data_IF_076759892833
#
_entry.id   IF_076759892833
#
_cell.length_a   1.000
_cell.length_b   1.000
_cell.length_c   1.000
_cell.angle_alpha   90.00
_cell.angle_beta   90.00
_cell.angle_gamma   90.00
#
_symmetry.space_group_name_H-M   'P 1'
#
loop_
_entity.id
_entity.type
_entity.pdbx_description
1 polymer ?
#
# COMPACT_ATOMS: atom_id res chain seq x y z
N UNK A 1 7.23 -66.76 43.55
CA UNK A 1 7.60 -64.92 42.81
C UNK A 1 7.18 -64.22 43.63
N UNK A 2 8.00 -63.04 43.78
CA UNK A 2 7.71 -62.15 44.79
C UNK A 2 7.32 -60.74 43.42
N UNK A 3 6.36 -60.51 43.14
CA UNK A 3 5.51 -59.25 42.63
C UNK A 3 5.06 -57.99 43.57
N UNK A 4 5.88 -57.09 42.67
CA UNK A 4 5.17 -55.33 43.24
C UNK A 4 4.54 -54.79 42.35
N UNK A 5 3.67 -53.90 42.80
CA UNK A 5 2.88 -53.09 41.87
C UNK A 5 3.59 -51.52 42.00
N UNK A 6 4.21 -51.31 40.86
CA UNK A 6 4.76 -49.91 41.13
C UNK A 6 4.10 -48.79 40.11
N UNK A 7 3.83 -47.87 41.05
CA UNK A 7 3.32 -46.52 40.06
C UNK A 7 4.57 -45.47 40.28
N UNK A 8 4.26 -44.53 39.25
CA UNK A 8 5.21 -43.25 39.06
C UNK A 8 4.30 -42.09 38.64
N UNK A 9 4.11 -41.24 39.77
CA UNK A 9 3.36 -40.19 39.54
C UNK A 9 4.06 -38.51 39.30
N UNK A 10 3.47 -37.44 38.96
CA UNK A 10 4.38 -36.36 38.76
C UNK A 10 2.82 -35.59 38.47
N UNK A 11 3.31 -34.55 39.96
CA UNK A 11 1.89 -33.48 40.14
C UNK A 11 0.58 -34.35 40.16
N UNK A 12 0.15 -35.50 40.65
CA UNK A 12 -1.36 -36.29 40.50
C UNK A 12 -1.28 -36.85 39.36
N UNK A 13 -0.41 -36.93 38.09
CA UNK A 13 -0.65 -37.64 36.90
C UNK A 13 0.00 -38.81 37.11
N UNK A 14 -0.29 -40.02 36.97
CA UNK A 14 0.16 -41.54 36.84
C UNK A 14 0.57 -41.60 35.35
N UNK A 15 1.93 -41.25 34.92
CA UNK A 15 2.56 -41.28 33.88
C UNK A 15 3.40 -43.11 33.70
N UNK A 16 3.22 -43.75 34.78
CA UNK A 16 3.43 -45.20 34.81
C UNK A 16 3.03 -45.76 36.20
N UNK A 17 2.05 -47.18 35.35
CA UNK A 17 1.78 -48.20 36.67
C UNK A 17 1.95 -49.46 35.76
N UNK A 18 2.50 -50.52 36.77
CA UNK A 18 3.22 -51.76 36.16
C UNK A 18 3.13 -52.82 37.37
N UNK A 19 3.04 -54.07 37.33
CA UNK A 19 3.20 -55.09 38.35
C UNK A 19 4.09 -56.04 37.60
N UNK A 20 5.66 -55.89 38.54
CA UNK A 20 6.77 -56.03 37.97
C UNK A 20 7.40 -57.50 39.29
N UNK A 21 8.40 -58.44 38.84
CA UNK A 21 8.74 -59.44 39.60
C UNK A 21 10.11 -59.51 39.83
N UNK A 22 10.59 -58.67 41.45
CA UNK A 22 11.94 -58.58 41.67
C UNK A 22 12.43 -59.35 42.45
N UNK A 23 11.80 -60.81 42.65
CA UNK A 23 13.03 -61.83 42.58
C UNK A 23 14.32 -61.78 42.55
N UNK A 24 14.89 -61.07 41.50
CA UNK A 24 16.22 -61.12 41.32
C UNK A 24 17.15 -60.25 41.91
N UNK A 25 16.49 -59.19 42.28
CA UNK A 25 16.69 -57.78 43.26
C UNK A 25 16.52 -57.50 44.47
N UNK A 26 15.62 -58.21 44.92
CA UNK A 26 15.25 -58.11 46.00
C UNK A 26 16.02 -57.93 47.28
N UNK A 27 17.29 -58.55 47.33
CA UNK A 27 17.75 -59.41 48.26
C UNK A 27 19.09 -58.21 48.51
N UNK A 28 19.30 -57.70 47.06
CA UNK A 28 20.61 -56.83 47.05
C UNK A 28 20.72 -55.56 46.41
N UNK A 29 19.39 -55.28 46.20
CA UNK A 29 19.00 -53.99 45.09
C UNK A 29 18.46 -52.81 45.86
N UNK A 30 18.66 -51.84 45.19
CA UNK A 30 17.99 -50.12 45.49
C UNK A 30 16.64 -50.00 45.39
N UNK A 31 16.06 -49.33 45.62
CA UNK A 31 14.84 -48.50 45.25
C UNK A 31 15.30 -47.87 43.58
N UNK A 32 16.35 -47.75 43.63
CA UNK A 32 17.28 -46.96 42.45
C UNK A 32 17.34 -48.03 41.49
N UNK A 33 17.26 -49.30 41.67
CA UNK A 33 17.50 -50.37 40.77
C UNK A 33 15.89 -50.72 40.45
N UNK A 34 15.14 -50.94 41.47
CA UNK A 34 14.01 -51.41 41.07
C UNK A 34 13.39 -49.96 40.10
N UNK A 35 13.76 -48.67 40.03
CA UNK A 35 13.31 -47.50 39.26
C UNK A 35 13.86 -47.91 38.07
N UNK A 36 15.07 -47.95 37.81
CA UNK A 36 15.88 -47.99 36.48
C UNK A 36 15.13 -49.20 35.69
N UNK A 37 14.93 -50.39 36.67
CA UNK A 37 14.33 -51.59 35.58
C UNK A 37 12.78 -51.45 35.40
N UNK A 38 12.20 -50.75 36.10
CA UNK A 38 10.49 -50.22 35.47
C UNK A 38 10.62 -49.12 34.17
N UNK A 39 11.77 -48.08 34.53
CA UNK A 39 11.44 -47.16 33.91
C UNK A 39 12.84 -47.06 32.66
N UNK A 40 13.55 -47.60 32.73
CA UNK A 40 15.11 -47.53 31.99
C UNK A 40 15.80 -46.03 32.23
N UNK A 41 15.95 -45.70 33.40
CA UNK A 41 16.45 -44.52 33.67
C UNK A 41 16.08 -43.18 33.41
N UNK A 42 15.20 -43.00 32.46
CA UNK A 42 14.54 -42.07 32.11
C UNK A 42 14.19 -40.81 33.54
N UNK A 43 14.39 -41.43 34.66
CA UNK A 43 14.05 -40.36 35.38
C UNK A 43 15.30 -40.31 36.35
N UNK A 44 16.40 -40.72 36.38
CA UNK A 44 17.24 -40.68 37.22
C UNK A 44 18.12 -39.73 37.51
N UNK A 45 17.53 -38.49 36.68
CA UNK A 45 18.11 -36.73 37.14
C UNK A 45 16.96 -35.88 37.57
N UNK A 46 15.69 -36.79 38.27
CA UNK A 46 14.84 -35.97 39.06
C UNK A 46 14.82 -36.07 40.53
N UNK A 47 14.45 -35.71 41.59
CA UNK A 47 14.01 -35.64 42.77
C UNK A 47 12.88 -36.53 43.01
N UNK A 48 13.28 -37.44 43.77
CA UNK A 48 12.05 -38.38 43.58
C UNK A 48 11.98 -38.87 45.22
N UNK A 49 10.52 -38.88 45.63
CA UNK A 49 10.44 -39.29 46.46
C UNK A 49 9.50 -41.01 46.57
N UNK A 50 10.05 -41.91 47.29
CA UNK A 50 9.76 -43.54 47.19
C UNK A 50 8.72 -43.52 48.55
N UNK A 51 7.43 -43.67 48.27
CA UNK A 51 6.50 -44.22 49.06
C UNK A 51 6.48 -45.71 49.10
N UNK A 52 5.90 -46.36 49.98
CA UNK A 52 5.53 -48.03 49.95
C UNK A 52 3.97 -48.18 51.08
N UNK A 53 2.97 -49.22 50.44
CA UNK A 53 2.05 -49.91 51.23
C UNK A 53 2.27 -51.22 50.98
N UNK A 54 1.17 -52.16 52.44
CA UNK A 54 0.52 -53.14 51.73
C UNK A 54 -0.58 -53.25 51.10
N UNK A 55 -1.79 -52.84 51.85
CA UNK A 55 -2.78 -52.64 50.75
C UNK A 55 -3.06 -51.70 49.64
N UNK A 56 -4.36 -51.22 49.03
CA UNK A 56 -4.43 -50.37 48.16
C UNK A 56 -5.17 -49.24 48.79
N UNK A 57 -5.47 -49.45 50.13
CA UNK A 57 -6.33 -48.96 50.29
C UNK A 57 -5.43 -48.22 51.76
N UNK A 58 -4.45 -48.33 52.28
CA UNK A 58 -3.43 -48.10 52.94
C UNK A 58 -3.02 -46.63 52.92
N UNK A 59 -2.54 -45.52 53.75
CA UNK A 59 -2.00 -44.54 53.29
C UNK A 59 -0.53 -44.99 52.94
N UNK A 60 -0.04 -43.96 51.95
CA UNK A 60 1.34 -43.80 51.63
C UNK A 60 2.30 -43.56 52.91
N UNK A 61 3.43 -44.66 52.88
CA UNK A 61 4.38 -44.70 53.95
C UNK A 61 6.13 -44.45 53.15
N UNK A 62 6.29 -42.53 53.70
CA UNK A 62 7.76 -42.28 52.92
C UNK A 62 8.54 -43.02 53.67
N UNK A 63 9.67 -43.44 52.34
CA UNK A 63 10.78 -44.21 52.87
C UNK A 63 11.61 -43.06 53.05
N UNK A 64 12.50 -42.43 54.26
CA UNK A 64 13.51 -41.71 54.26
C UNK A 64 14.91 -41.21 53.29
N UNK A 65 15.21 -42.77 53.44
CA UNK A 65 16.80 -42.98 52.43
C UNK A 65 16.48 -42.98 51.26
N UNK A 66 14.87 -42.65 50.43
CA UNK A 66 14.32 -42.56 49.04
C UNK A 66 14.97 -43.85 48.00
N UNK A 67 15.73 -43.12 47.32
CA UNK A 67 16.29 -44.23 46.25
C UNK A 67 17.13 -45.19 46.72
N UNK A 68 17.73 -44.65 47.74
CA UNK A 68 18.83 -45.03 48.25
C UNK A 68 18.89 -46.50 48.73
N UNK A 69 17.51 -46.51 49.87
CA UNK A 69 17.62 -47.63 50.85
C UNK A 69 17.42 -48.80 49.93
N UNK A 70 17.54 -50.08 50.71
CA UNK A 70 17.56 -51.17 50.19
C UNK A 70 16.02 -51.65 49.97
N UNK A 71 15.92 -52.71 48.64
CA UNK A 71 14.95 -53.72 48.54
C UNK A 71 14.59 -54.07 49.30
N UNK A 72 15.35 -55.23 50.07
CA UNK A 72 14.72 -56.04 51.58
C UNK A 72 13.71 -55.39 52.12
N UNK A 73 13.66 -53.51 52.45
CA UNK A 73 12.80 -52.80 53.22
C UNK A 73 11.05 -53.10 52.56
N UNK A 74 10.81 -53.64 51.53
CA UNK A 74 9.52 -54.00 50.97
C UNK A 74 9.16 -55.51 51.88
N UNK A 75 10.14 -56.22 51.63
CA UNK A 75 10.22 -57.44 52.96
C UNK A 75 9.51 -57.59 54.08
N UNK A 76 10.63 -56.65 55.06
CA UNK A 76 10.63 -56.07 56.40
C UNK A 76 9.17 -55.48 56.58
N UNK A 77 8.74 -54.36 56.08
CA UNK A 77 7.27 -53.37 55.96
C UNK A 77 6.20 -53.90 55.11
N UNK A 78 6.38 -55.21 54.83
CA UNK A 78 5.16 -56.07 54.07
C UNK A 78 4.63 -55.42 52.71
N UNK A 79 5.34 -54.56 52.02
CA UNK A 79 5.07 -53.72 51.20
C UNK A 79 4.59 -54.36 49.74
N UNK A 80 3.69 -54.33 49.22
CA UNK A 80 3.16 -54.63 48.21
C UNK A 80 2.62 -53.55 47.14
N UNK A 81 2.86 -52.43 47.17
CA UNK A 81 2.75 -51.61 45.93
C UNK A 81 3.99 -50.47 46.63
N UNK A 82 4.16 -49.83 46.13
CA UNK A 82 5.55 -48.93 45.43
C UNK A 82 5.02 -47.87 44.80
N UNK A 83 5.34 -46.46 45.20
CA UNK A 83 5.21 -45.12 44.57
C UNK A 83 6.45 -44.37 44.51
N UNK A 84 6.62 -44.09 43.63
CA UNK A 84 7.73 -43.10 43.21
C UNK A 84 7.26 -41.54 42.44
N UNK A 85 7.31 -40.79 43.39
CA UNK A 85 6.72 -39.10 43.38
C UNK A 85 7.64 -38.56 42.41
N UNK A 86 7.65 -38.11 41.90
CA UNK A 86 8.38 -36.47 40.86
C UNK A 86 8.10 -35.74 41.24
N UNK A 87 9.40 -34.78 41.98
CA UNK A 87 9.11 -33.48 42.15
C UNK A 87 9.01 -32.36 40.82
N UNK A 88 8.00 -31.83 40.67
CA UNK A 88 7.58 -30.82 39.86
C UNK A 88 8.83 -29.70 40.23
N UNK A 89 9.60 -29.15 39.27
CA UNK A 89 10.82 -28.54 39.59
C UNK A 89 9.70 -26.95 38.98
N UNK A 90 9.19 -26.24 39.96
CA UNK A 90 8.80 -24.44 39.66
C UNK A 90 10.28 -24.13 39.67
N UNK A 91 10.76 -23.47 38.35
CA UNK A 91 11.52 -22.71 38.24
C UNK A 91 12.03 -21.75 39.12
N UNK A 92 12.61 -22.18 40.54
CA UNK A 92 13.49 -20.66 41.20
C UNK A 92 14.07 -19.86 40.30
N UNK A 93 14.20 -18.72 40.52
CA UNK A 93 14.86 -17.97 40.12
C UNK A 93 16.14 -17.72 40.87
N UNK A 94 16.99 -18.90 40.68
CA UNK A 94 18.78 -18.74 41.32
C UNK A 94 19.08 -18.07 40.37
N UNK A 95 19.88 -16.89 40.25
CA UNK A 95 20.76 -16.85 39.18
C UNK A 95 22.27 -16.86 38.95
N UNK A 96 22.18 -18.15 38.22
CA UNK A 96 22.96 -18.87 38.17
C UNK A 96 23.35 -18.01 36.62
N UNK A 97 24.52 -17.42 36.85
CA UNK A 97 25.18 -17.14 35.16
C UNK A 97 24.09 -17.88 33.86
N UNK A 98 23.58 -17.66 33.20
CA UNK A 98 22.38 -17.87 32.13
C UNK A 98 23.92 -18.11 31.20
N UNK A 99 24.55 -19.71 31.02
CA UNK A 99 25.22 -20.01 29.90
C UNK A 99 24.33 -19.62 28.75
N UNK A 100 23.85 -18.83 28.28
CA UNK A 100 22.95 -18.60 27.44
C UNK A 100 23.35 -19.41 26.09
N UNK A 101 22.81 -20.47 26.28
CA UNK A 101 23.27 -21.52 25.33
C UNK A 101 23.25 -20.59 23.91
N UNK A 102 24.91 -21.24 23.21
CA UNK A 102 24.95 -20.40 22.47
C UNK A 102 24.12 -20.63 21.08
N UNK A 103 23.88 -21.60 20.78
CA UNK A 103 22.60 -21.71 19.46
C UNK A 103 21.55 -21.44 19.94
N UNK A 104 20.93 -21.02 21.19
CA UNK A 104 19.96 -20.26 21.32
C UNK A 104 19.67 -18.55 21.08
N UNK A 105 21.05 -18.30 21.58
CA UNK A 105 21.43 -16.98 21.28
C UNK A 105 21.44 -16.60 19.74
N UNK A 106 22.12 -17.73 19.24
CA UNK A 106 22.62 -17.77 17.69
C UNK A 106 21.12 -17.89 16.87
N UNK A 107 20.20 -18.54 17.42
CA UNK A 107 19.12 -18.75 16.80
C UNK A 107 17.81 -17.65 16.64
N UNK A 108 17.91 -16.98 18.06
CA UNK A 108 17.66 -16.12 18.12
C UNK A 108 17.90 -14.62 17.89
N UNK A 109 19.09 -14.32 17.68
CA UNK A 109 19.61 -13.52 16.78
C UNK A 109 19.34 -13.33 15.28
N UNK A 110 19.26 -15.06 14.31
CA UNK A 110 19.01 -14.89 13.36
C UNK A 110 18.30 -14.75 12.66
N UNK A 111 16.72 -14.72 14.24
CA UNK A 111 15.44 -14.18 13.73
C UNK A 111 15.35 -12.73 13.75
N UNK A 112 16.36 -12.06 14.69
CA UNK A 112 16.06 -10.61 14.64
C UNK A 112 16.28 -10.26 13.48
N UNK A 113 15.12 -8.99 13.23
CA UNK A 113 15.49 -8.37 12.05
C UNK A 113 15.40 -6.98 12.06
N UNK A 114 16.37 -6.34 11.26
CA UNK A 114 16.80 -5.12 11.54
C UNK A 114 16.43 -4.73 10.04
N UNK A 115 16.87 -2.94 10.47
CA UNK A 115 16.16 -2.17 9.28
C UNK A 115 17.43 -1.20 9.75
N UNK A 116 17.48 -0.47 7.79
CA UNK A 116 18.75 0.54 7.66
C UNK A 116 18.52 1.58 8.88
N UNK A 117 19.75 2.37 8.85
CA UNK A 117 19.88 3.49 9.86
C UNK A 117 19.04 4.99 9.00
N UNK A 118 18.05 5.50 10.24
CA UNK A 118 17.29 6.43 10.08
C UNK A 118 18.49 7.79 9.70
N UNK A 119 17.52 8.73 8.78
CA UNK A 119 18.85 9.84 8.06
C UNK A 119 18.77 10.88 9.26
N UNK A 120 19.29 11.65 9.77
CA UNK A 120 19.62 12.34 10.30
C UNK A 120 19.72 14.17 9.94
N UNK A 121 19.31 14.39 8.29
CA UNK A 121 19.67 15.43 7.92
C UNK A 121 17.98 16.46 8.30
N UNK A 122 16.90 15.66 8.52
CA UNK A 122 15.69 16.28 8.77
C UNK A 122 15.03 17.05 7.67
N UNK A 123 15.04 16.75 6.36
CA UNK A 123 14.70 17.38 5.72
C UNK A 123 13.49 16.24 5.02
N UNK A 124 11.89 17.02 4.75
CA UNK A 124 10.59 16.56 4.38
C UNK A 124 11.00 15.21 3.42
N UNK A 125 12.05 14.71 2.69
CA UNK A 125 12.19 13.22 2.06
C UNK A 125 12.72 12.29 3.27
N UNK A 126 14.16 13.00 4.15
CA UNK A 126 14.46 12.13 5.51
C UNK A 126 13.11 11.76 5.33
N UNK A 127 12.33 12.72 5.91
CA UNK A 127 11.39 12.32 6.77
C UNK A 127 10.02 11.09 6.18
N UNK A 128 10.14 11.27 5.12
CA UNK A 128 9.54 9.93 4.27
C UNK A 128 10.10 8.81 4.62
N UNK A 129 10.98 8.93 4.15
CA UNK A 129 12.21 7.94 4.54
C UNK A 129 12.40 6.78 5.82
N UNK A 130 12.56 8.23 7.10
CA UNK A 130 11.70 7.47 8.12
C UNK A 130 10.74 6.86 9.04
N UNK A 131 9.70 7.83 8.27
CA UNK A 131 8.15 7.62 8.59
C UNK A 131 8.13 6.11 7.87
N UNK A 132 8.69 5.50 6.96
CA UNK A 132 8.18 4.15 5.89
C UNK A 132 8.90 3.40 6.59
N UNK A 133 10.54 3.41 7.14
CA UNK A 133 11.12 2.35 8.39
C UNK A 133 9.94 2.39 9.13
N UNK A 134 9.63 3.84 9.69
CA UNK A 134 8.54 3.19 11.34
C UNK A 134 7.17 2.26 10.89
N UNK A 135 6.85 2.86 9.78
CA UNK A 135 5.43 1.87 8.93
C UNK A 135 5.41 0.56 8.91
N UNK A 136 6.83 0.04 8.55
CA UNK A 136 7.44 -1.10 7.87
C UNK A 136 7.53 -1.82 9.51
N UNK A 137 8.01 -1.21 10.00
CA UNK A 137 8.35 -1.71 11.54
C UNK A 137 7.39 -2.20 12.22
N UNK A 138 6.26 -1.31 12.52
CA UNK A 138 4.65 -1.55 13.20
C UNK A 138 4.07 -2.51 12.20
N UNK A 139 4.12 -3.14 10.63
CA UNK A 139 3.92 -4.31 10.30
C UNK A 139 4.61 -5.62 10.60
N UNK A 140 5.41 -5.37 11.49
CA UNK A 140 6.59 -6.68 11.55
C UNK A 140 7.31 -7.19 10.56
N UNK A 141 7.40 -5.85 9.49
CA UNK A 141 8.43 -5.83 8.31
C UNK A 141 9.75 -6.33 8.78
N UNK A 142 10.74 -6.31 8.20
CA UNK A 142 12.04 -6.11 8.19
C UNK A 142 13.17 -7.21 7.25
N UNK A 143 14.63 -6.95 7.78
CA UNK A 143 15.02 -7.70 7.23
C UNK A 143 16.40 -8.20 8.13
N UNK A 144 16.86 -9.74 7.56
CA UNK A 144 18.38 -10.29 8.01
C UNK A 144 19.50 -9.05 8.67
N UNK A 145 19.92 -9.58 9.59
CA UNK A 145 21.31 -9.15 9.64
C UNK A 145 22.27 -9.13 8.59
N UNK A 146 22.85 -7.99 8.02
CA UNK A 146 24.00 -8.04 6.68
C UNK A 146 22.50 -7.80 5.34
N UNK A 147 21.57 -7.74 5.30
CA UNK A 147 20.90 -7.61 3.97
C UNK A 147 19.93 -6.12 4.30
N UNK A 148 19.67 -5.56 5.34
CA UNK A 148 19.60 -4.07 5.80
C UNK A 148 20.05 -3.29 4.86
N UNK A 149 21.47 -2.88 5.23
CA UNK A 149 22.52 -1.98 4.67
C UNK A 149 22.50 -1.88 2.99
N UNK A 150 21.91 -3.36 2.86
CA UNK A 150 22.43 -3.45 1.29
C UNK A 150 20.87 -3.65 0.58
N UNK A 151 20.07 -4.80 0.70
CA UNK A 151 18.98 -4.98 -0.11
C UNK A 151 17.88 -4.03 0.78
N UNK A 152 17.54 -3.96 1.89
CA UNK A 152 16.46 -3.50 2.32
C UNK A 152 16.89 -1.79 2.01
N UNK A 153 17.76 -0.96 2.34
CA UNK A 153 18.12 0.39 1.99
C UNK A 153 18.01 1.10 0.62
N UNK A 154 18.10 0.07 -0.17
CA UNK A 154 17.77 0.05 -1.53
C UNK A 154 16.14 -0.01 -2.19
N UNK A 155 15.63 -1.06 -1.63
CA UNK A 155 14.09 -1.20 -1.59
C UNK A 155 13.63 -0.11 -0.62
N UNK A 156 13.92 0.73 0.19
CA UNK A 156 13.38 1.76 0.85
C UNK A 156 13.56 3.16 -0.16
N UNK A 157 15.26 3.43 -0.55
CA UNK A 157 15.56 4.65 -1.18
C UNK A 157 14.22 4.49 -2.69
N UNK A 158 14.19 3.27 -3.45
CA UNK A 158 13.42 3.08 -4.88
C UNK A 158 11.42 3.65 -4.23
N UNK A 159 11.45 2.79 -2.82
CA UNK A 159 9.89 3.26 -2.24
C UNK A 159 9.22 4.51 -2.13
N UNK A 160 10.92 5.67 -1.31
CA UNK A 160 10.46 6.72 -0.94
C UNK A 160 10.83 7.71 -1.75
N UNK A 161 11.46 7.14 -3.19
CA UNK A 161 11.59 7.99 -3.92
C UNK A 161 10.06 7.78 -4.96
N UNK A 162 9.51 6.78 -4.98
CA UNK A 162 8.35 6.43 -5.87
C UNK A 162 6.98 7.70 -5.65
N UNK A 163 7.32 7.20 -3.51
CA UNK A 163 6.22 8.26 -3.06
C UNK A 163 6.06 9.57 -3.17
N UNK A 164 7.39 9.94 -3.10
CA UNK A 164 8.17 11.26 -3.16
C UNK A 164 7.74 11.56 -4.61
N UNK A 165 7.65 11.67 -5.52
CA UNK A 165 7.56 12.17 -6.83
C UNK A 165 6.07 12.16 -7.29
N UNK A 166 5.27 10.94 -6.85
CA UNK A 166 3.91 11.16 -7.06
C UNK A 166 2.74 12.42 -5.48
N UNK A 167 4.05 12.40 -4.57
CA UNK A 167 3.08 12.81 -3.37
C UNK A 167 2.71 14.58 -3.66
N UNK A 168 2.95 15.29 -4.56
CA UNK A 168 2.03 16.62 -5.04
C UNK A 168 1.13 16.46 -5.94
N UNK A 169 0.85 15.44 -6.51
CA UNK A 169 0.15 14.82 -7.32
C UNK A 169 -0.92 14.00 -6.78
N UNK A 170 -0.74 13.48 -5.52
CA UNK A 170 -1.57 12.57 -4.80
C UNK A 170 -3.50 13.04 -5.48
N UNK A 171 -4.32 14.26 -5.56
CA UNK A 171 -5.13 14.70 -5.68
C UNK A 171 -5.26 14.30 -6.93
N UNK A 172 -4.54 14.77 -7.51
CA UNK A 172 -4.82 14.57 -9.41
C UNK A 172 -4.61 12.80 -9.42
N UNK A 173 -4.23 11.80 -8.72
CA UNK A 173 -4.20 10.58 -9.05
C UNK A 173 -5.77 10.48 -8.05
N UNK A 174 -6.33 10.96 -7.40
CA UNK A 174 -7.43 10.77 -6.99
C UNK A 174 -8.49 10.84 -7.86
N UNK A 175 -8.52 11.45 -8.69
CA UNK A 175 -9.74 12.49 -9.75
C UNK A 175 -9.37 11.44 -10.87
N UNK A 176 -8.36 10.66 -10.81
CA UNK A 176 -8.83 9.71 -12.18
C UNK A 176 -8.59 8.41 -11.18
N UNK A 177 -8.90 8.25 -10.26
CA UNK A 177 -9.22 6.74 -9.44
C UNK A 177 -8.01 5.88 -9.49
N UNK A 178 -6.90 6.87 -8.96
CA UNK A 178 -6.18 6.29 -8.70
C UNK A 178 -5.53 6.71 -7.25
N UNK A 179 -5.73 5.27 -6.39
CA UNK A 179 -5.69 6.10 -4.75
C UNK A 179 -4.39 5.19 -4.43
N UNK A 180 -3.76 6.28 -3.55
CA UNK A 180 -2.27 5.48 -2.88
C UNK A 180 -3.14 4.29 -1.78
N UNK A 181 -1.90 3.26 -2.17
CA UNK A 181 -2.55 1.83 -1.04
C UNK A 181 -2.83 1.77 0.21
N UNK A 182 -3.72 1.48 0.99
CA UNK A 182 -3.99 1.25 2.42
C UNK A 182 -3.44 1.65 3.40
N UNK A 183 -1.93 0.78 3.04
CA UNK A 183 -0.51 0.62 3.67
C UNK A 183 0.18 2.30 3.99
N UNK A 184 0.16 2.27 2.50
CA UNK A 184 1.03 4.20 2.42
C UNK A 184 -0.20 4.80 3.11
N UNK A 185 -1.49 4.84 2.91
CA UNK A 185 -2.55 5.51 3.61
C UNK A 185 -1.94 6.50 5.40
N UNK A 186 -1.36 5.24 5.64
CA UNK A 186 -1.25 5.40 7.44
C UNK A 186 0.09 6.28 7.28
N UNK A 187 1.01 6.57 6.72
CA UNK A 187 2.37 7.57 6.81
C UNK A 187 1.56 8.70 7.80
N UNK A 188 2.15 9.52 8.34
CA UNK A 188 1.77 10.26 9.31
C UNK A 188 1.60 11.68 8.34
N UNK A 189 1.66 12.05 7.61
CA UNK A 189 1.27 12.88 6.70
C UNK A 189 0.24 12.82 6.11
N UNK A 190 -0.04 11.87 5.53
CA UNK A 190 -1.77 11.58 4.84
C UNK A 190 -2.42 11.26 5.56
N UNK A 191 -2.35 10.58 7.08
CA UNK A 191 -3.31 10.84 8.18
C UNK A 191 -3.65 12.14 8.32
N UNK A 192 -2.94 13.44 7.97
CA UNK A 192 -3.41 14.93 8.61
C UNK A 192 -3.80 14.97 7.36
N UNK A 193 -3.92 14.32 6.26
CA UNK A 193 -4.20 15.43 5.01
C UNK A 193 -3.42 16.11 4.36
N UNK A 194 -2.18 16.11 4.95
CA UNK A 194 -0.56 16.73 4.72
C UNK A 194 0.27 16.06 3.51
N UNK A 195 1.16 16.44 3.00
CA UNK A 195 2.10 15.70 1.65
C UNK A 195 3.46 16.43 2.24
N UNK A 196 3.85 15.29 2.03
CA UNK A 196 5.82 15.37 2.10
C UNK A 196 6.12 16.23 1.42
N UNK A 197 6.58 16.44 0.08
CA UNK A 197 7.18 17.11 -0.73
C UNK A 197 6.50 18.59 -0.95
N UNK A 198 6.51 19.74 0.22
CA UNK A 198 5.90 20.76 0.54
C UNK A 198 6.71 21.67 -0.87
N UNK A 199 8.11 21.26 -0.97
CA UNK A 199 9.37 22.09 -1.12
C UNK A 199 8.64 22.41 -3.25
N UNK A 200 7.64 21.46 -3.66
CA UNK A 200 6.99 21.41 -4.92
C UNK A 200 6.15 22.63 -5.21
N UNK A 201 5.04 22.77 -3.64
CA UNK A 201 4.51 24.05 -3.78
C UNK A 201 5.05 25.57 -3.54
N UNK A 202 6.14 25.13 -2.69
CA UNK A 202 6.65 26.73 -1.98
C UNK A 202 7.93 27.42 -3.48
N UNK A 203 8.25 26.80 -3.88
CA UNK A 203 9.60 26.98 -4.91
C UNK A 203 8.96 27.95 -6.34
N UNK A 204 9.08 28.44 -6.53
CA UNK A 204 9.15 29.20 -8.07
C UNK A 204 9.97 28.96 -9.05
N UNK A 205 10.89 27.36 -8.81
CA UNK A 205 11.13 26.70 -9.80
C UNK A 205 10.48 25.88 -10.85
N UNK A 206 10.71 25.60 -12.22
CA UNK A 206 9.34 24.75 -13.07
C UNK A 206 9.14 22.96 -12.57
N UNK A 207 7.87 23.48 -12.31
CA UNK A 207 7.20 22.42 -11.72
C UNK A 207 7.13 21.21 -12.55
N UNK A 208 7.57 20.01 -12.19
CA UNK A 208 7.97 18.70 -12.70
C UNK A 208 6.74 18.17 -12.64
N UNK A 209 6.22 17.50 -13.78
CA UNK A 209 4.74 16.85 -14.14
C UNK A 209 4.89 15.66 -14.01
N UNK A 210 4.16 14.91 -14.02
CA UNK A 210 4.30 13.09 -13.85
C UNK A 210 3.96 12.86 -15.18
N UNK A 211 5.64 12.14 -15.32
CA UNK A 211 5.61 11.34 -16.95
C UNK A 211 4.89 9.90 -16.95
N UNK A 212 4.76 9.76 -18.19
CA UNK A 212 4.93 7.94 -18.06
C UNK A 212 5.98 7.23 -17.87
N UNK A 213 6.90 8.09 -18.73
CA UNK A 213 8.42 7.47 -18.58
C UNK A 213 9.24 7.04 -17.13
N UNK A 214 9.00 8.40 -16.18
CA UNK A 214 9.44 8.04 -14.76
C UNK A 214 8.71 7.17 -13.89
N UNK A 215 6.94 7.38 -14.16
CA UNK A 215 6.28 6.31 -13.31
C UNK A 215 6.81 5.23 -13.70
N UNK A 216 6.97 4.69 -14.89
CA UNK A 216 7.28 3.62 -15.25
C UNK A 216 8.96 2.57 -14.61
N UNK A 217 9.90 3.88 -14.88
CA UNK A 217 10.73 3.43 -14.04
C UNK A 217 10.82 3.52 -12.67
N UNK A 218 10.18 4.30 -11.97
CA UNK A 218 10.21 4.30 -10.43
C UNK A 218 9.04 2.50 -10.36
N UNK A 219 8.07 2.02 -10.81
CA UNK A 219 7.84 1.37 -10.99
C UNK A 219 8.55 0.03 -11.31
N UNK A 220 9.98 -0.27 -12.06
CA UNK A 220 10.37 -1.29 -12.49
C UNK A 220 11.16 -1.30 -11.39
N UNK A 221 11.55 -0.03 -10.70
CA UNK A 221 12.57 0.12 -9.63
C UNK A 221 11.99 -0.49 -8.19
N UNK A 222 10.60 0.16 -8.03
CA UNK A 222 10.09 -0.78 -6.53
C UNK A 222 10.22 -2.04 -7.19
N UNK A 223 9.76 -2.88 -8.04
CA UNK A 223 9.29 -3.87 -8.56
C UNK A 223 10.83 -4.88 -8.61
N UNK A 224 11.16 -4.38 -9.22
CA UNK A 224 12.86 -5.60 -8.92
C UNK A 224 13.20 -5.61 -7.21
N UNK A 225 13.14 -4.31 -6.63
CA UNK A 225 13.45 -4.44 -5.12
C UNK A 225 12.79 -5.45 -4.31
N UNK A 226 11.13 -5.41 -4.59
CA UNK A 226 10.05 -6.81 -4.10
C UNK A 226 10.33 -7.72 -4.48
N UNK A 227 10.86 -8.06 -5.58
CA UNK A 227 10.86 -9.77 -6.11
C UNK A 227 11.89 -10.37 -5.89
N UNK A 228 12.90 -9.77 -4.70
CA UNK A 228 13.96 -10.48 -4.28
C UNK A 228 13.75 -11.64 -2.92
N UNK A 229 14.25 -12.58 -3.02
CA UNK A 229 14.21 -13.74 -2.42
C UNK A 229 13.90 -13.22 -0.77
N UNK A 230 14.21 -11.77 0.07
CA UNK A 230 13.54 -11.42 1.18
C UNK A 230 12.17 -11.26 1.16
N UNK A 231 11.78 -11.15 -0.31
CA UNK A 231 10.42 -10.23 0.08
C UNK A 231 8.98 -11.43 0.07
N UNK A 232 9.77 -12.80 0.05
CA UNK A 232 8.91 -13.65 -0.01
C UNK A 232 8.47 -14.60 1.49
N UNK A 233 9.15 -13.80 2.56
CA UNK A 233 9.17 -14.00 4.18
C UNK A 233 7.84 -14.12 4.60
N UNK A 234 7.51 -14.77 5.69
CA UNK A 234 5.68 -14.25 6.24
C UNK A 234 5.71 -13.16 6.77
N UNK A 235 6.87 -11.91 7.02
CA UNK A 235 6.78 -10.86 7.65
C UNK A 235 6.64 -10.10 6.65
N UNK A 236 6.45 -10.09 5.50
CA UNK A 236 6.61 -9.33 3.96
C UNK A 236 5.16 -9.35 3.67
N UNK A 237 4.69 -10.31 4.00
CA UNK A 237 2.95 -10.87 3.14
C UNK A 237 1.99 -10.12 3.33
N UNK A 238 2.08 -9.06 4.19
CA UNK A 238 1.05 -8.28 4.21
C UNK A 238 1.66 -7.11 3.52
N UNK A 239 2.77 -6.70 3.40
CA UNK A 239 3.09 -5.10 2.95
C UNK A 239 3.68 -5.51 1.57
N UNK A 240 4.46 -6.27 0.92
CA UNK A 240 4.73 -6.54 -0.58
C UNK A 240 3.38 -6.21 -1.31
N UNK A 241 2.29 -6.74 -1.25
CA UNK A 241 0.83 -6.70 -1.93
C UNK A 241 0.66 -5.51 -2.53
N UNK A 242 0.74 -4.57 -0.66
CA UNK A 242 0.54 -3.00 -1.07
C UNK A 242 1.44 -2.20 -1.78
N UNK A 243 3.05 -2.72 -1.73
CA UNK A 243 3.93 -2.24 -2.79
C UNK A 243 3.69 -2.19 -4.40
N UNK A 244 3.53 -3.91 -4.84
CA UNK A 244 2.35 -3.90 -5.99
C UNK A 244 1.42 -3.45 -6.35
N UNK A 245 0.56 -3.24 -5.62
CA UNK A 245 -0.37 -1.85 -5.56
C UNK A 245 0.08 -0.80 -6.01
N UNK A 246 0.85 -0.32 -5.17
CA UNK A 246 1.34 1.45 -5.35
C UNK A 246 1.64 1.30 -7.08
N UNK A 247 2.76 0.05 -7.45
CA UNK A 247 2.98 -0.22 -8.90
C UNK A 247 1.96 0.27 -9.71
N UNK A 248 1.34 -1.11 -9.67
CA UNK A 248 -0.26 -0.86 -10.69
C UNK A 248 -0.86 0.24 -10.31
N UNK A 249 -0.88 1.18 -9.70
CA UNK A 249 -1.79 2.26 -9.48
C UNK A 249 -0.70 3.26 -10.41
N UNK A 250 0.66 3.39 -10.13
CA UNK A 250 1.29 4.43 -10.91
C UNK A 250 1.61 3.88 -12.38
N UNK A 251 1.42 2.27 -13.13
CA UNK A 251 1.09 1.93 -14.18
C UNK A 251 -0.32 2.78 -14.50
N UNK A 252 -1.79 2.60 -14.04
CA UNK A 252 -2.84 2.63 -14.52
C UNK A 252 -2.72 4.66 -14.59
N UNK A 253 -1.68 5.10 -14.18
CA UNK A 253 -1.93 6.68 -14.23
C UNK A 253 -0.75 6.90 -15.42
N UNK A 254 0.15 6.47 -15.99
CA UNK A 254 1.04 5.87 -16.87
C UNK A 254 0.12 6.03 -18.49
N UNK A 255 -0.37 4.53 -17.97
CA UNK A 255 -1.64 4.41 -19.62
C UNK A 255 -2.05 5.37 -19.72
N UNK A 256 -2.74 6.16 -18.58
CA UNK A 256 -4.11 7.19 -19.30
C UNK A 256 -3.22 8.36 -19.72
N UNK A 257 -1.93 8.69 -19.29
CA UNK A 257 -0.99 9.37 -20.13
C UNK A 257 -0.64 9.21 -20.93
N UNK A 258 -0.44 7.83 -21.27
CA UNK A 258 0.01 7.21 -23.19
C UNK A 258 -1.01 7.60 -23.94
N UNK A 259 -2.33 6.99 -23.24
CA UNK A 259 -3.84 7.36 -23.91
C UNK A 259 -3.76 8.77 -24.71
N UNK A 260 -3.77 9.74 -23.72
CA UNK A 260 -3.83 11.08 -23.61
C UNK A 260 -3.13 11.39 -24.47
N UNK A 261 -1.77 10.80 -24.38
CA UNK A 261 -1.07 11.72 -25.50
C UNK A 261 -0.97 10.99 -27.07
N UNK A 262 -1.50 9.95 -27.02
CA UNK A 262 -1.94 9.25 -28.58
C UNK A 262 -2.74 9.81 -28.94
N UNK A 263 -4.32 10.16 -28.37
CA UNK A 263 -4.73 10.75 -28.51
C UNK A 263 -4.44 12.29 -28.78
N UNK A 264 -3.86 12.79 -28.39
CA UNK A 264 -3.18 14.67 -28.72
C UNK A 264 -2.80 14.20 -29.97
N UNK A 265 -1.58 13.06 -30.37
CA UNK A 265 -1.08 12.87 -31.14
C UNK A 265 -1.94 12.64 -32.50
N UNK A 266 -2.63 11.32 -32.62
CA UNK A 266 -4.04 11.31 -33.46
C UNK A 266 -4.49 12.52 -34.23
N UNK A 267 -5.01 13.49 -32.94
CA UNK A 267 -5.46 15.17 -32.91
C UNK A 267 -4.08 15.85 -34.08
N UNK A 268 -3.22 15.93 -33.49
CA UNK A 268 -2.41 16.64 -34.33
C UNK A 268 -1.93 15.90 -36.07
N UNK A 269 -2.25 14.51 -36.07
CA UNK A 269 -2.47 14.56 -37.70
C UNK A 269 -3.61 14.16 -38.28
N UNK A 270 -4.57 14.55 -37.62
CA UNK A 270 -6.10 14.32 -38.30
C UNK A 270 -6.28 15.72 -38.91
N UNK A 271 -7.10 15.67 -40.16
CA UNK A 271 -7.61 16.55 -40.97
C UNK A 271 -9.00 16.90 -40.74
N UNK A 272 -9.08 16.08 -39.53
CA UNK A 272 -10.82 16.22 -39.05
C UNK A 272 -10.82 17.03 -37.74
N UNK A 273 -11.71 18.06 -37.61
CA UNK A 273 -11.89 18.49 -36.74
C UNK A 273 -12.29 17.91 -35.04
N UNK A 274 -11.56 18.07 -34.45
CA UNK A 274 -11.69 17.34 -33.08
C UNK A 274 -12.89 17.74 -31.98
N UNK A 275 -13.47 18.71 -32.51
CA UNK A 275 -14.54 19.80 -31.50
C UNK A 275 -15.78 19.82 -32.92
N UNK A 276 -16.81 19.47 -32.46
CA UNK A 276 -18.16 19.63 -33.45
C UNK A 276 -18.61 20.54 -33.10
N UNK A 277 -19.46 21.83 -33.56
CA UNK A 277 -20.19 22.40 -33.06
C UNK A 277 -21.79 21.83 -32.05
N UNK A 278 -22.03 20.94 -32.30
CA UNK A 278 -22.93 20.24 -31.74
C UNK A 278 -22.35 19.21 -30.13
N UNK A 279 -21.33 19.10 -30.09
CA UNK A 279 -20.68 18.35 -28.52
C UNK A 279 -20.30 20.00 -27.84
N UNK A 280 -19.57 21.05 -28.60
CA UNK A 280 -18.19 21.99 -27.59
C UNK A 280 -18.68 22.95 -27.96
N UNK A 281 -19.74 23.65 -28.15
CA UNK A 281 -20.22 24.97 -28.36
C UNK A 281 -20.67 25.80 -27.71
N UNK A 282 -20.72 27.56 -27.13
CA UNK A 282 -21.18 27.91 -26.30
C UNK A 282 -22.02 29.07 -27.49
N UNK A 283 -23.50 28.76 -27.02
CA UNK A 283 -24.74 29.28 -27.85
C UNK A 283 -25.29 31.15 -26.94
N UNK A 284 -24.99 31.92 -28.08
CA UNK A 284 -25.53 32.99 -27.57
C UNK A 284 -26.66 33.53 -28.26
N UNK A 285 -27.65 33.89 -27.99
CA UNK A 285 -28.37 34.11 -28.50
C UNK A 285 -28.58 36.03 -28.78
N UNK A 286 -28.48 37.05 -29.98
CA UNK A 286 -28.16 38.02 -30.36
C UNK A 286 -29.71 38.60 -30.33
N UNK A 287 -30.52 39.33 -30.13
CA UNK A 287 -31.58 40.14 -30.49
C UNK A 287 -31.24 40.52 -31.64
N UNK A 288 -32.63 41.00 -32.41
CA UNK A 288 -32.48 42.13 -33.47
C UNK A 288 -32.55 43.68 -33.10
N UNK A 289 -31.86 44.69 -33.51
CA UNK A 289 -31.72 45.68 -33.05
C UNK A 289 -32.09 47.25 -34.35
N UNK A 290 -32.71 47.83 -33.95
CA UNK A 290 -33.24 48.60 -34.78
C UNK A 290 -31.63 49.67 -35.46
N UNK A 291 -31.11 49.94 -33.92
CA UNK A 291 -29.50 50.29 -34.34
C UNK A 291 -28.52 49.68 -34.93
N UNK A 292 -27.85 50.18 -36.31
CA UNK A 292 -26.74 49.08 -36.89
C UNK A 292 -25.79 49.87 -36.78
N UNK A 293 -23.99 49.43 -36.59
CA UNK A 293 -23.41 50.10 -36.90
C UNK A 293 -23.09 49.59 -38.09
N UNK A 294 -22.43 50.74 -39.04
CA UNK A 294 -22.08 50.22 -40.34
C UNK A 294 -20.98 49.28 -40.41
N UNK A 295 -20.12 49.30 -39.37
CA UNK A 295 -19.10 47.97 -39.69
C UNK A 295 -19.86 46.81 -39.93
N UNK A 296 -21.50 46.74 -39.56
CA UNK A 296 -22.21 45.12 -40.00
C UNK A 296 -22.51 45.19 -41.22
N UNK A 297 -22.72 46.54 -41.64
CA UNK A 297 -23.93 46.14 -43.12
C UNK A 297 -23.76 45.17 -43.98
N UNK A 298 -22.25 44.78 -44.32
CA UNK A 298 -21.35 44.00 -45.19
C UNK A 298 -22.24 42.70 -44.90
N UNK A 299 -21.99 42.07 -43.88
CA UNK A 299 -22.58 40.78 -42.91
C UNK A 299 -24.21 40.97 -42.61
N UNK A 300 -24.75 41.88 -42.82
CA UNK A 300 -26.01 41.93 -42.86
C UNK A 300 -27.05 41.62 -44.06
N UNK A 301 -26.20 42.27 -45.04
CA UNK A 301 -26.77 42.31 -46.56
C UNK A 301 -26.43 40.44 -46.85
N UNK A 302 -25.66 39.80 -46.45
CA UNK A 302 -24.84 38.44 -46.88
C UNK A 302 -26.23 37.38 -46.08
N UNK A 303 -26.25 37.65 -44.76
CA UNK A 303 -27.12 36.81 -44.01
C UNK A 303 -28.53 37.52 -44.14
N UNK A 304 -28.99 38.50 -44.86
CA UNK A 304 -30.66 39.01 -45.27
C UNK A 304 -30.89 38.14 -46.06
N UNK A 305 -29.95 37.44 -47.71
CA UNK A 305 -29.84 37.05 -48.90
C UNK A 305 -30.16 35.12 -48.56
N UNK A 306 -29.76 34.68 -47.25
CA UNK A 306 -29.53 33.63 -47.18
C UNK A 306 -30.55 32.66 -46.31
N UNK A 307 -30.86 31.44 -46.48
CA UNK A 307 -31.85 30.53 -46.26
C UNK A 307 -32.12 30.41 -44.33
N UNK A 308 -33.31 30.49 -43.84
CA UNK A 308 -33.43 30.77 -42.24
C UNK A 308 -32.93 28.92 -42.19
N UNK A 309 -31.83 29.17 -41.30
CA UNK A 309 -31.31 27.84 -40.14
C UNK A 309 -30.06 27.73 -41.37
N UNK A 310 -29.34 28.12 -42.27
CA UNK A 310 -28.53 28.41 -42.60
C UNK A 310 -26.86 28.79 -41.46
N UNK A 311 -25.86 27.77 -41.87
CA UNK A 311 -24.62 27.82 -41.16
C UNK A 311 -23.59 29.21 -41.83
N UNK A 312 -23.34 29.87 -41.11
CA UNK A 312 -22.32 30.87 -42.15
C UNK A 312 -21.40 31.31 -41.41
N UNK A 313 -19.84 31.05 -41.50
CA UNK A 313 -18.42 31.28 -40.88
C UNK A 313 -18.53 33.05 -41.24
N UNK A 314 -18.38 33.44 -39.87
CA UNK A 314 -18.17 35.09 -40.59
C UNK A 314 -16.73 35.71 -40.49
N UNK A 315 -15.56 34.62 -40.36
CA UNK A 315 -14.33 34.93 -39.93
C UNK A 315 -13.55 35.93 -40.85
N UNK A 316 -14.80 35.74 -42.46
CA UNK A 316 -14.30 36.94 -43.04
C UNK A 316 -14.42 38.53 -42.95
N UNK A 317 -15.48 38.61 -42.02
CA UNK A 317 -16.07 40.17 -41.93
C UNK A 317 -15.25 40.62 -40.36
N UNK A 318 -14.45 39.40 -39.72
CA UNK A 318 -13.60 39.87 -38.62
C UNK A 318 -12.56 40.74 -38.68
N UNK A 319 -11.92 41.79 -38.32
CA UNK A 319 -10.93 42.88 -38.16
C UNK A 319 -9.93 42.11 -37.65
N UNK A 320 -8.50 42.53 -38.36
CA UNK A 320 -7.50 41.58 -38.34
C UNK A 320 -6.43 41.42 -37.01
N UNK A 321 -7.45 42.46 -36.50
CA UNK A 321 -6.42 42.57 -35.02
C UNK A 321 -7.34 41.95 -34.11
N UNK A 322 -6.23 41.96 -32.92
CA UNK A 322 -6.86 40.80 -32.05
C UNK A 322 -7.88 41.19 -30.83
N UNK A 323 -7.81 42.48 -30.41
CA UNK A 323 -8.78 43.42 -29.69
C UNK A 323 -9.62 43.90 -30.35
N UNK A 324 -10.10 44.16 -31.74
CA UNK A 324 -10.76 44.54 -32.42
C UNK A 324 -11.99 43.61 -32.95
N UNK A 325 -11.44 42.26 -32.90
CA UNK A 325 -11.94 41.20 -33.09
C UNK A 325 -12.63 40.88 -31.62
N UNK A 326 -12.58 41.12 -30.94
CA UNK A 326 -13.36 40.94 -29.01
C UNK A 326 -14.17 41.39 -29.14
N UNK A 327 -13.40 43.30 -29.62
CA UNK A 327 -14.87 44.12 -29.47
C UNK A 327 -15.94 43.94 -30.55
N UNK A 328 -15.73 44.01 -31.81
CA UNK A 328 -16.40 43.47 -32.66
C UNK A 328 -17.37 42.67 -32.28
N UNK A 329 -17.06 40.92 -31.87
CA UNK A 329 -18.09 40.13 -31.34
C UNK A 329 -18.66 40.17 -30.25
N UNK A 330 -18.11 41.20 -29.51
CA UNK A 330 -19.27 41.46 -28.32
C UNK A 330 -20.19 42.72 -28.70
N UNK A 331 -20.31 43.96 -29.49
CA UNK A 331 -21.19 44.23 -29.82
C UNK A 331 -21.96 44.16 -31.13
N UNK A 332 -21.67 42.99 -31.41
CA UNK A 332 -22.62 42.42 -33.02
C UNK A 332 -23.95 42.63 -32.35
N UNK A 333 -24.66 43.46 -33.46
CA UNK A 333 -25.64 43.95 -33.45
C UNK A 333 -26.54 43.86 -34.91
N UNK A 334 -27.51 43.20 -34.95
CA UNK A 334 -28.34 43.26 -36.36
C UNK A 334 -29.78 43.50 -36.19
N UNK A 335 -30.43 43.76 -37.54
CA UNK A 335 -31.74 43.69 -37.14
C UNK A 335 -32.88 42.75 -37.10
N UNK A 336 -32.02 41.46 -37.06
CA UNK A 336 -33.09 40.28 -36.87
C UNK A 336 -31.74 39.82 -35.99
N UNK A 337 -32.85 38.72 -35.04
CA UNK A 337 -32.11 37.79 -33.98
C UNK A 337 -31.04 36.72 -34.63
N UNK A 338 -30.33 36.87 -34.35
CA UNK A 338 -29.59 35.54 -34.34
C UNK A 338 -28.98 34.41 -33.39
N UNK A 339 -28.15 33.38 -33.96
CA UNK A 339 -27.62 32.26 -32.66
C UNK A 339 -26.24 32.45 -32.89
N UNK A 340 -25.23 33.20 -32.01
CA UNK A 340 -23.87 32.65 -32.29
C UNK A 340 -23.29 31.57 -31.64
N UNK A 341 -23.06 30.81 -32.58
CA UNK A 341 -22.28 29.48 -31.83
C UNK A 341 -20.64 29.89 -31.86
N UNK A 342 -20.68 29.79 -30.50
CA UNK A 342 -19.02 29.75 -30.09
C UNK A 342 -18.10 28.86 -29.98
N UNK A 343 -17.45 28.11 -30.54
CA UNK A 343 -16.41 26.94 -30.48
C UNK A 343 -14.94 27.06 -30.77
N UNK A 344 -14.05 26.25 -30.02
CA UNK A 344 -12.87 26.62 -30.54
C UNK A 344 -12.39 25.38 -31.53
N UNK A 345 -12.17 26.03 -32.84
CA UNK A 345 -11.57 25.46 -33.57
C UNK A 345 -10.16 24.65 -33.04
N UNK A 346 -9.88 23.84 -33.06
CA UNK A 346 -8.51 23.11 -32.31
C UNK A 346 -8.56 21.94 -33.77
N UNK A 347 -7.83 22.97 -34.64
CA UNK A 347 -6.29 22.32 -35.50
C UNK A 347 -5.41 22.14 -34.75
N UNK A 348 -4.96 20.75 -35.45
CA UNK A 348 -3.54 20.26 -35.19
C UNK A 348 -2.15 21.06 -35.60
N UNK A 349 -2.20 21.93 -34.38
CA UNK A 349 -1.10 22.89 -35.05
C UNK A 349 0.49 21.94 -34.93
N UNK A 350 0.89 21.78 -35.62
CA UNK A 350 2.44 21.66 -36.20
C UNK A 350 3.16 23.10 -36.12
N UNK A 351 4.59 23.25 -36.30
CA UNK A 351 5.23 24.76 -36.51
C UNK A 351 4.58 25.39 -37.69
N UNK A 352 4.43 24.86 -38.61
CA UNK A 352 4.62 25.08 -39.96
C UNK A 352 2.79 26.12 -39.57
N UNK A 353 1.73 25.04 -39.41
CA UNK A 353 0.22 25.99 -38.90
C UNK A 353 0.44 27.20 -37.82
N UNK A 354 1.30 27.00 -37.27
CA UNK A 354 1.74 28.41 -36.32
C UNK A 354 2.45 29.64 -37.09
N UNK A 355 3.02 29.54 -38.21
CA UNK A 355 3.89 30.18 -38.75
C UNK A 355 2.68 31.02 -40.16
N UNK A 356 1.56 29.82 -40.36
CA UNK A 356 0.34 30.62 -41.09
C UNK A 356 -0.92 31.14 -40.35
N UNK A 357 -0.80 31.50 -39.04
CA UNK A 357 -1.16 31.98 -38.23
C UNK A 357 -2.48 31.20 -37.94
N UNK A 358 -2.46 30.27 -37.66
CA UNK A 358 -3.57 29.17 -37.59
C UNK A 358 -3.23 28.90 -36.31
N UNK A 359 -3.59 29.55 -34.72
CA UNK A 359 -3.32 29.04 -34.33
C UNK A 359 -4.73 28.93 -33.59
N UNK A 360 -5.14 29.84 -32.97
CA UNK A 360 -6.80 29.25 -32.20
C UNK A 360 -7.78 29.83 -33.14
N UNK A 361 -9.00 29.44 -33.91
CA UNK A 361 -10.16 30.10 -34.32
C UNK A 361 -11.15 29.83 -33.68
N UNK A 362 -11.89 31.12 -32.81
CA UNK A 362 -13.32 30.72 -32.87
C UNK A 362 -14.12 31.05 -34.11
N UNK A 363 -14.35 29.85 -34.83
CA UNK A 363 -15.43 29.64 -35.45
C UNK A 363 -16.63 30.31 -34.84
N UNK A 364 -17.27 31.01 -35.24
CA UNK A 364 -18.49 31.70 -35.49
C UNK A 364 -19.67 31.69 -35.90
N UNK A 365 -20.29 31.03 -36.15
CA UNK A 365 -21.59 30.87 -37.01
C UNK A 365 -22.79 31.25 -36.69
N UNK A 366 -23.05 32.44 -37.44
CA UNK A 366 -24.68 32.51 -37.17
C UNK A 366 -25.53 32.05 -37.81
N UNK A 367 -26.74 31.48 -37.32
CA UNK A 367 -27.93 30.52 -37.47
C UNK A 367 -29.13 32.22 -37.78
N UNK A 368 -29.41 31.83 -38.81
CA UNK A 368 -30.46 33.21 -39.22
C UNK A 368 -31.79 33.17 -38.42
N UNK A 369 -32.32 33.74 -38.12
CA UNK A 369 -33.65 33.75 -37.22
C UNK A 369 -34.61 34.92 -38.03
N UNK A 370 -35.59 34.47 -39.33
CA UNK A 370 -36.30 35.62 -39.39
C UNK A 370 -37.52 36.38 -39.01
N UNK A 371 -37.53 36.83 -37.81
CA UNK A 371 -38.07 37.59 -37.05
C UNK A 371 -37.52 39.09 -36.59
N UNK A 372 -38.05 40.06 -38.19
CA UNK A 372 -37.47 41.24 -38.46
C UNK A 372 -38.20 42.01 -37.09
N UNK A 373 -37.66 42.93 -36.31
CA UNK A 373 -38.49 43.71 -35.56
C UNK A 373 -38.98 45.07 -36.59
N UNK A 374 -40.86 44.73 -36.65
CA UNK A 374 -41.24 45.96 -37.94
C UNK A 374 -40.81 46.89 -36.89
N UNK A 375 -40.67 48.18 -37.79
CA UNK A 375 -40.33 49.71 -37.06
C UNK A 375 -42.12 49.90 -37.40
N UNK A 376 -42.85 50.35 -36.09
CA UNK A 376 -44.31 51.39 -36.21
C UNK A 376 -43.48 52.44 -36.36
N UNK A 377 -44.63 52.96 -37.40
CA UNK A 377 -44.78 54.14 -38.33
C UNK A 377 -45.08 55.02 -36.44
N UNK A 378 -43.76 56.32 -36.38
CA UNK A 378 -44.08 57.51 -35.75
C UNK A 378 -45.33 58.02 -36.33
N UNK A 379 -46.24 57.70 -36.11
CA UNK A 379 -47.70 58.59 -36.38
C UNK A 379 -47.57 59.97 -34.99
#
# INVERSE_FOLDING_TARGET
>A
MFYIHVMIEESSNVLYETAINIAHIVNSGTFSDLLSEVANDKFSNRKIQVFGREKKKDTWTMLQDGLDDYLQALVQLNFKFVKFLLEHIEPQEIPQPVLQNANVILMDNARQLFFPKKLSRGNSRDCLYNDLIDLLKEKGGGWPAGCENTRGKVFLEHLSSAIWYIDPHIQLLKSRSCYIPSLFQQLPKYKSDSIYNTYYFKTHHKKEKLSCQKLLEHCKSIEYSASEIWASRKCWLEIIPEVFNLAIMMRKYAEHLQKSLQLTNNAHYSTELVRTPSKHCKLKIILGSLKIDSKYEELEKNLANRELYDFIEISEFLPSECIERHRWIIQLKLSFSICLYRYKKVYPCCKTCKELGKDHFTQIEIKTSKMRVKKRPLE
#
